data_IF_880691400791
#
_entry.id   IF_880691400791
#
_cell.length_a   1.000
_cell.length_b   1.000
_cell.length_c   1.000
_cell.angle_alpha   90.00
_cell.angle_beta   90.00
_cell.angle_gamma   90.00
#
_symmetry.space_group_name_H-M   'P 1'
#
loop_
_entity.id
_entity.type
_entity.pdbx_description
1 polymer ?
#
# COMPACT_ATOMS: atom_id res chain seq x y z
N UNK A 1 12.61 -74.04 -24.69
CA UNK A 1 12.22 -73.25 -23.85
C UNK A 1 13.03 -72.18 -23.14
N UNK A 2 12.32 -70.94 -23.32
CA UNK A 2 12.75 -69.60 -23.30
C UNK A 2 11.89 -68.62 -22.62
N UNK A 3 11.80 -68.61 -20.98
CA UNK A 3 11.17 -67.81 -20.31
C UNK A 3 10.84 -66.28 -21.16
N UNK A 4 8.91 -66.02 -20.88
CA UNK A 4 8.83 -64.62 -21.20
C UNK A 4 9.11 -63.43 -20.62
N UNK A 5 9.87 -62.87 -21.15
CA UNK A 5 10.47 -62.06 -20.69
C UNK A 5 9.26 -60.67 -21.16
N UNK A 6 8.16 -60.63 -21.71
CA UNK A 6 7.40 -59.62 -22.13
C UNK A 6 6.41 -59.58 -20.82
N UNK A 7 6.44 -60.53 -19.96
CA UNK A 7 5.09 -60.43 -19.07
C UNK A 7 5.47 -59.49 -17.54
N UNK A 8 6.88 -59.22 -17.23
CA UNK A 8 7.39 -58.47 -16.30
C UNK A 8 7.61 -57.30 -16.27
N UNK A 9 7.58 -56.36 -17.58
CA UNK A 9 7.60 -55.22 -17.90
C UNK A 9 6.49 -54.63 -17.73
N UNK A 10 5.10 -55.12 -18.67
CA UNK A 10 4.17 -54.54 -18.34
C UNK A 10 3.33 -54.35 -17.01
N UNK A 11 3.84 -55.06 -15.88
CA UNK A 11 3.30 -55.09 -14.50
C UNK A 11 4.00 -54.10 -13.52
N UNK A 12 5.03 -53.66 -14.00
CA UNK A 12 5.88 -52.62 -13.39
C UNK A 12 5.48 -51.22 -13.68
N UNK A 13 5.39 -51.06 -15.32
CA UNK A 13 4.79 -49.54 -15.68
C UNK A 13 3.29 -49.82 -15.40
N UNK A 14 2.19 -50.62 -15.12
CA UNK A 14 0.78 -50.03 -14.87
C UNK A 14 1.51 -49.73 -12.88
N UNK A 15 2.63 -50.11 -12.71
CA UNK A 15 2.30 -49.85 -11.35
C UNK A 15 2.93 -48.23 -10.83
N UNK A 16 3.75 -47.67 -12.00
CA UNK A 16 4.19 -46.97 -11.70
C UNK A 16 3.06 -45.87 -12.11
N UNK A 17 2.43 -45.69 -13.29
CA UNK A 17 1.56 -45.13 -13.38
C UNK A 17 0.07 -45.30 -12.88
N UNK A 18 0.10 -46.47 -11.88
CA UNK A 18 -1.05 -46.15 -10.53
C UNK A 18 -0.70 -45.06 -9.59
N UNK A 19 0.94 -44.94 -9.57
CA UNK A 19 1.45 -44.34 -8.52
C UNK A 19 1.41 -42.54 -8.76
N UNK A 20 1.90 -42.50 -10.31
CA UNK A 20 1.46 -41.38 -10.61
C UNK A 20 0.15 -40.66 -10.06
N UNK A 21 -0.37 -41.40 -10.95
CA UNK A 21 -1.81 -40.98 -11.20
C UNK A 21 -2.72 -40.87 -9.63
N UNK A 22 -2.24 -41.93 -8.46
CA UNK A 22 -2.42 -41.40 -7.31
C UNK A 22 -1.48 -40.30 -6.25
N UNK A 23 -0.35 -40.18 -6.75
CA UNK A 23 0.39 -38.97 -6.45
C UNK A 23 0.20 -37.15 -7.28
N UNK A 24 -0.67 -37.69 -8.18
CA UNK A 24 -1.35 -36.31 -9.03
C UNK A 24 -2.67 -36.23 -8.33
N UNK A 25 -3.64 -36.76 -8.13
CA UNK A 25 -4.75 -37.39 -7.05
C UNK A 25 -4.49 -36.48 -5.18
N UNK A 26 -3.32 -37.24 -4.82
CA UNK A 26 -2.90 -36.29 -3.54
C UNK A 26 -2.59 -35.30 -3.83
N UNK A 27 -1.58 -34.92 -4.73
CA UNK A 27 -1.12 -33.59 -5.23
C UNK A 27 -2.37 -32.02 -5.08
N UNK A 28 -3.61 -33.15 -6.36
CA UNK A 28 -5.27 -32.25 -6.36
C UNK A 28 -6.23 -32.19 -4.71
N UNK A 29 -5.47 -33.11 -3.62
CA UNK A 29 -5.99 -33.30 -2.40
C UNK A 29 -5.43 -31.87 -1.79
N UNK A 30 -4.07 -31.70 -1.69
CA UNK A 30 -3.18 -30.77 -0.81
C UNK A 30 -3.68 -29.61 -1.29
N UNK A 31 -3.49 -29.58 -2.87
CA UNK A 31 -4.11 -28.07 -3.29
C UNK A 31 -5.80 -28.08 -3.51
N UNK A 32 -6.64 -27.91 -2.84
CA UNK A 32 -7.57 -27.46 -1.95
C UNK A 32 -7.12 -26.96 -1.32
N UNK A 33 -7.05 -25.79 -1.57
CA UNK A 33 -6.99 -24.43 -1.00
C UNK A 33 -8.69 -24.26 -0.13
N UNK A 34 -8.47 -24.31 0.83
CA UNK A 34 -9.81 -23.66 1.79
C UNK A 34 -10.22 -22.73 1.18
N UNK A 35 -11.27 -22.26 0.44
CA UNK A 35 -11.92 -21.31 -0.08
C UNK A 35 -12.91 -20.83 0.90
N UNK A 36 -12.44 -19.26 1.62
CA UNK A 36 -13.18 -19.28 3.40
C UNK A 36 -14.62 -19.50 2.72
N UNK A 37 -15.25 -19.66 3.35
CA UNK A 37 -17.25 -20.05 3.05
C UNK A 37 -17.63 -18.51 2.98
N UNK A 38 -18.25 -18.48 1.61
CA UNK A 38 -18.50 -16.79 0.99
C UNK A 38 -19.74 -17.01 2.44
N UNK A 39 -19.60 -15.87 3.31
CA UNK A 39 -19.96 -14.99 4.57
C UNK A 39 -21.34 -14.04 3.84
N UNK A 40 -22.43 -14.63 3.43
CA UNK A 40 -23.25 -13.92 2.37
C UNK A 40 -23.47 -12.37 2.86
N UNK A 41 -22.73 -11.80 3.55
CA UNK A 41 -22.77 -10.13 3.81
C UNK A 41 -21.51 -9.57 3.26
N UNK A 42 -20.35 -9.91 2.64
CA UNK A 42 -19.36 -8.95 2.48
C UNK A 42 -20.03 -8.14 1.18
N UNK A 43 -20.02 -6.47 1.67
CA UNK A 43 -19.55 -5.78 0.74
C UNK A 43 -19.02 -5.87 -1.27
N UNK A 44 -19.90 -5.91 -1.97
CA UNK A 44 -19.33 -5.98 -3.13
C UNK A 44 -17.89 -5.91 -3.16
N UNK A 45 -17.11 -7.26 -3.05
CA UNK A 45 -15.77 -6.98 -2.42
C UNK A 45 -14.83 -7.05 -4.13
N UNK A 46 -14.35 -6.12 -4.40
CA UNK A 46 -13.80 -5.84 -5.85
C UNK A 46 -12.69 -6.99 -6.28
N UNK A 47 -13.05 -7.88 -6.86
CA UNK A 47 -12.14 -9.37 -7.35
C UNK A 47 -10.87 -8.39 -8.01
N UNK A 48 -10.96 -7.51 -9.07
CA UNK A 48 -9.97 -7.07 -10.17
C UNK A 48 -9.22 -6.38 -9.09
N UNK A 49 -9.33 -4.77 -7.97
CA UNK A 49 -8.46 -4.87 -7.34
C UNK A 49 -7.87 -5.33 -6.47
N UNK A 50 -8.39 -6.66 -5.75
CA UNK A 50 -7.49 -7.67 -5.24
C UNK A 50 -6.66 -8.03 -5.95
N UNK A 51 -6.67 -8.54 -7.32
CA UNK A 51 -5.82 -8.99 -8.22
C UNK A 51 -4.77 -7.83 -8.62
N UNK A 52 -5.07 -6.64 -9.00
CA UNK A 52 -3.84 -5.44 -9.00
C UNK A 52 -3.12 -5.82 -8.07
N UNK A 53 -3.36 -5.82 -6.23
CA UNK A 53 -2.76 -5.68 -5.41
C UNK A 53 -1.87 -6.99 -5.28
N UNK A 54 -2.68 -7.94 -5.43
CA UNK A 54 -1.66 -9.13 -5.77
C UNK A 54 -0.04 -9.12 -6.59
N UNK A 55 -0.74 -8.56 -8.00
CA UNK A 55 0.74 -8.12 -8.94
C UNK A 55 1.50 -7.46 -8.24
N UNK A 56 0.95 -6.20 -7.25
CA UNK A 56 1.55 -5.72 -6.38
C UNK A 56 2.51 -6.18 -5.27
N UNK A 57 2.21 -6.94 -4.93
CA UNK A 57 3.16 -8.00 -3.44
C UNK A 57 4.12 -8.45 -4.54
N UNK A 58 3.34 -9.36 -5.17
CA UNK A 58 4.43 -10.46 -6.13
C UNK A 58 5.78 -9.67 -7.38
N UNK A 59 5.46 -8.12 -7.13
CA UNK A 59 6.79 -7.43 -7.93
C UNK A 59 7.59 -7.19 -6.26
N UNK A 60 7.09 -6.70 -5.62
CA UNK A 60 7.72 -6.90 -3.93
C UNK A 60 8.70 -8.16 -3.57
N UNK A 61 7.60 -8.52 -3.43
CA UNK A 61 8.62 -10.08 -3.27
C UNK A 61 9.52 -10.98 -4.17
N UNK A 62 9.04 -10.35 -5.17
CA UNK A 62 10.51 -10.91 -6.43
C UNK A 62 11.73 -10.40 -6.42
N UNK A 63 11.83 -8.45 -6.13
CA UNK A 63 12.17 -7.38 -5.97
C UNK A 63 13.19 -8.28 -5.21
N UNK A 64 13.03 -8.26 -3.44
CA UNK A 64 13.49 -8.89 -2.77
C UNK A 64 14.12 -10.23 -2.64
N UNK A 65 13.45 -10.98 -2.99
CA UNK A 65 14.11 -12.21 -3.44
C UNK A 65 15.83 -12.35 -3.90
N UNK A 66 15.74 -11.29 -5.20
CA UNK A 66 16.88 -11.07 -6.02
C UNK A 66 17.65 -9.96 -5.48
N UNK A 67 17.31 -8.96 -4.13
CA UNK A 67 18.24 -8.26 -3.40
C UNK A 67 19.42 -8.95 -3.01
N UNK A 68 19.69 -10.35 -2.03
CA UNK A 68 20.46 -10.84 -1.67
C UNK A 68 21.61 -11.31 -2.77
N UNK A 69 20.86 -11.63 -3.98
CA UNK A 69 21.84 -12.14 -5.03
C UNK A 69 22.61 -10.95 -5.84
N UNK A 70 22.65 -10.04 -5.93
CA UNK A 70 23.32 -8.61 -6.24
C UNK A 70 23.57 -7.77 -5.38
N UNK A 71 22.75 -7.63 -4.25
CA UNK A 71 22.91 -6.00 -3.49
C UNK A 71 24.50 -6.83 -2.01
N UNK A 72 25.59 -6.56 -2.09
CA UNK A 72 26.79 -7.49 -1.15
C UNK A 72 26.92 -6.25 -0.45
N UNK A 73 28.15 -6.24 0.61
CA UNK A 73 28.34 -5.53 1.24
C UNK A 73 29.51 -4.09 0.96
N UNK A 74 30.06 -4.70 -0.36
CA UNK A 74 30.49 -3.66 -1.32
C UNK A 74 29.06 -2.71 -2.04
N UNK A 75 28.24 -3.21 -2.08
CA UNK A 75 27.37 -2.37 -2.79
C UNK A 75 27.16 -3.21 -3.96
N UNK A 76 25.84 -2.48 -5.03
CA UNK A 76 25.18 -3.77 -6.09
C UNK A 76 25.99 -3.68 -7.24
N UNK A 77 25.97 -5.09 -7.31
CA UNK A 77 26.96 -6.29 -8.32
C UNK A 77 26.20 -5.98 -10.18
N UNK A 78 26.85 -5.74 -10.76
CA UNK A 78 26.02 -5.43 -11.92
C UNK A 78 25.59 -7.32 -12.59
N UNK A 79 24.54 -7.59 -12.95
CA UNK A 79 24.40 -8.71 -14.29
C UNK A 79 22.77 -8.61 -13.83
N UNK A 80 22.36 -10.16 -13.92
CA UNK A 80 20.59 -10.27 -14.79
C UNK A 80 20.20 -9.76 -13.18
N UNK A 81 20.43 -10.17 -12.41
CA UNK A 81 19.59 -10.00 -11.16
C UNK A 81 19.25 -8.71 -10.86
N UNK A 82 20.44 -7.32 -10.75
CA UNK A 82 20.03 -6.39 -11.09
C UNK A 82 18.99 -5.62 -11.95
N UNK A 83 19.57 -5.80 -13.09
CA UNK A 83 19.07 -5.53 -14.21
C UNK A 83 17.70 -5.34 -14.12
N UNK A 84 16.58 -6.90 -14.07
CA UNK A 84 15.38 -7.56 -13.15
C UNK A 84 14.76 -6.05 -12.33
N UNK A 85 15.69 -6.72 -11.22
CA UNK A 85 15.20 -5.28 -9.93
C UNK A 85 14.92 -4.08 -10.09
N UNK A 86 16.51 -3.38 -11.13
CA UNK A 86 16.31 -1.77 -11.85
C UNK A 86 14.39 -1.61 -12.39
N UNK A 87 14.55 -2.46 -13.45
CA UNK A 87 12.91 -2.96 -14.11
C UNK A 87 11.99 -2.64 -12.74
N UNK A 88 11.98 -3.87 -12.21
CA UNK A 88 10.76 -3.50 -10.84
C UNK A 88 11.14 -2.46 -9.89
N UNK A 89 12.01 -2.25 -9.46
CA UNK A 89 12.37 -0.62 -8.27
C UNK A 89 11.71 0.42 -9.18
N UNK A 90 11.78 0.74 -10.62
CA UNK A 90 11.22 2.06 -11.36
C UNK A 90 9.90 2.08 -10.41
N UNK A 91 9.39 1.35 -10.50
CA UNK A 91 7.41 1.58 -10.64
C UNK A 91 6.88 0.82 -9.81
N UNK A 92 7.36 -0.15 -9.39
CA UNK A 92 6.10 -1.34 -7.93
C UNK A 92 6.12 -0.53 -6.96
N UNK A 93 6.82 0.38 -5.94
CA UNK A 93 6.06 1.29 -5.23
C UNK A 93 5.16 2.44 -5.69
N UNK A 94 5.61 3.05 -6.49
CA UNK A 94 4.16 4.16 -7.41
C UNK A 94 2.95 3.54 -7.81
N UNK A 95 2.77 2.24 -8.15
CA UNK A 95 1.52 1.26 -8.36
C UNK A 95 1.11 0.79 -7.30
N UNK A 96 2.00 0.67 -5.94
CA UNK A 96 1.25 0.28 -4.53
C UNK A 96 0.65 1.51 -3.92
N UNK A 97 0.95 2.94 -3.94
CA UNK A 97 0.41 3.99 -3.73
C UNK A 97 -0.85 4.44 -4.63
N UNK A 98 -0.47 3.88 -5.82
CA UNK A 98 -1.75 4.39 -6.95
C UNK A 98 -2.66 3.37 -6.69
N UNK A 99 -2.49 2.14 -6.25
CA UNK A 99 -3.62 1.15 -5.61
C UNK A 99 -4.46 1.78 -4.32
N UNK A 100 -3.18 2.12 -3.55
CA UNK A 100 -3.96 2.85 -1.98
C UNK A 100 -4.82 3.99 -2.04
N UNK A 101 -4.26 4.82 -3.07
CA UNK A 101 -4.83 6.31 -3.38
C UNK A 101 -6.58 5.66 -3.96
N UNK A 102 -7.12 4.41 -4.69
CA UNK A 102 -7.92 3.66 -5.64
C UNK A 102 -9.03 3.26 -4.46
N UNK A 103 -8.43 2.89 -2.81
CA UNK A 103 -8.99 2.13 -1.96
C UNK A 103 -9.62 3.45 -0.97
N UNK A 104 -8.52 4.34 -0.90
CA UNK A 104 -9.26 5.02 0.41
C UNK A 104 -9.99 6.07 -0.10
N UNK A 105 -10.95 6.39 1.26
CA UNK A 105 -12.28 7.36 1.38
C UNK A 105 -12.13 8.55 1.94
N UNK A 106 -10.70 8.98 2.15
CA UNK A 106 -11.04 10.53 3.02
C UNK A 106 -11.44 11.96 2.60
N UNK A 107 -12.55 12.39 2.91
CA UNK A 107 -13.36 12.98 2.40
C UNK A 107 -13.07 14.91 2.73
N UNK A 108 -11.88 15.06 3.51
CA UNK A 108 -11.30 16.51 3.88
C UNK A 108 -11.20 16.64 5.38
N UNK A 109 -11.31 17.62 5.85
CA UNK A 109 -11.12 18.45 7.36
C UNK A 109 -11.73 17.85 8.22
N UNK A 110 -12.97 16.66 7.99
CA UNK A 110 -13.79 15.66 8.99
C UNK A 110 -12.57 14.65 9.15
N UNK A 111 -12.01 14.53 8.42
CA UNK A 111 -11.20 12.98 7.64
C UNK A 111 -9.88 13.35 8.77
N UNK A 112 -8.98 14.39 8.49
CA UNK A 112 -7.92 14.75 9.32
C UNK A 112 -7.80 13.81 10.04
N UNK A 113 -8.46 13.94 11.18
CA UNK A 113 -8.60 13.23 12.62
C UNK A 113 -8.59 12.17 12.27
N UNK A 114 -8.99 11.22 11.17
CA UNK A 114 -9.31 9.87 10.79
C UNK A 114 -8.44 9.89 10.49
N UNK A 115 -7.49 9.95 9.56
CA UNK A 115 -6.39 10.52 8.50
C UNK A 115 -5.19 9.97 9.46
N UNK A 116 -4.97 11.12 10.56
CA UNK A 116 -4.14 10.77 10.90
C UNK A 116 -3.82 10.05 12.56
N UNK A 117 -5.28 9.65 12.92
CA UNK A 117 -5.34 8.09 13.90
C UNK A 117 -4.72 7.03 13.03
N UNK A 118 -5.29 6.60 11.90
CA UNK A 118 -4.98 5.39 10.44
C UNK A 118 -3.37 6.01 10.23
N UNK A 119 -2.86 6.93 10.17
CA UNK A 119 -1.32 7.24 9.74
C UNK A 119 -0.50 6.58 11.73
N UNK A 120 -0.93 6.75 12.78
CA UNK A 120 -0.75 6.56 13.74
C UNK A 120 -0.55 5.06 14.11
N UNK A 121 -1.87 4.46 13.30
CA UNK A 121 -1.72 2.76 13.44
C UNK A 121 -0.79 2.16 12.92
N UNK A 122 -0.53 2.86 11.42
CA UNK A 122 -0.13 2.47 10.52
C UNK A 122 1.77 2.42 11.59
N UNK A 123 2.04 3.54 11.73
CA UNK A 123 3.24 3.62 12.50
C UNK A 123 3.51 3.02 13.54
N UNK A 124 2.96 2.85 14.33
CA UNK A 124 2.93 2.01 15.37
C UNK A 124 2.97 0.23 15.25
N UNK A 125 1.78 0.12 14.02
CA UNK A 125 2.10 -1.39 13.47
C UNK A 125 3.64 -1.25 12.90
N UNK A 126 4.28 -0.22 12.10
CA UNK A 126 5.64 -0.52 11.95
C UNK A 126 6.92 -0.43 12.84
N UNK A 127 6.49 0.41 13.98
CA UNK A 127 7.23 0.10 15.37
C UNK A 127 7.55 -1.13 15.67
N UNK A 128 6.19 -1.92 15.93
CA UNK A 128 5.78 -3.20 16.44
C UNK A 128 6.81 -4.40 15.69
N UNK A 129 6.74 -4.01 14.70
CA UNK A 129 7.35 -4.97 13.91
C UNK A 129 8.76 -5.00 13.92
N UNK A 130 9.38 -3.72 13.87
CA UNK A 130 11.21 -3.00 14.25
C UNK A 130 11.23 -3.71 15.01
N UNK A 131 10.12 -3.65 16.39
CA UNK A 131 11.13 -4.05 17.85
C UNK A 131 11.13 -5.60 17.67
N UNK A 132 10.24 -6.24 17.10
CA UNK A 132 10.51 -7.83 17.49
C UNK A 132 12.16 -8.19 16.42
N UNK A 133 11.84 -7.18 15.08
CA UNK A 133 13.10 -7.75 14.02
C UNK A 133 14.40 -7.42 15.12
N UNK A 134 14.27 -6.31 15.82
CA UNK A 134 15.82 -6.06 16.82
C UNK A 134 16.08 -7.02 17.61
N UNK A 135 15.14 -7.95 18.09
CA UNK A 135 15.47 -9.08 18.99
C UNK A 135 16.79 -9.74 18.70
N UNK A 136 17.29 -10.51 17.80
CA UNK A 136 18.52 -10.74 17.56
C UNK A 136 19.83 -10.09 17.74
N UNK A 137 19.45 -9.35 16.91
CA UNK A 137 20.65 -8.22 16.66
C UNK A 137 21.60 -7.25 18.20
N UNK A 138 20.48 -7.68 19.02
CA UNK A 138 20.15 -7.26 20.59
C UNK A 138 20.84 -7.83 21.26
N UNK A 139 20.33 -9.37 21.22
CA UNK A 139 20.75 -10.49 21.92
C UNK A 139 21.88 -10.86 21.92
N UNK A 140 22.37 -10.41 20.31
CA UNK A 140 23.72 -10.99 19.69
C UNK A 140 25.07 -9.78 20.62
N UNK A 141 24.47 -8.70 20.56
CA UNK A 141 25.16 -7.20 21.23
C UNK A 141 25.63 -6.89 20.05
N UNK A 142 25.35 -6.97 18.67
CA UNK A 142 25.70 -6.35 17.42
C UNK A 142 25.02 -4.89 17.56
N UNK A 143 24.18 -4.56 18.54
CA UNK A 143 23.63 -3.26 18.16
C UNK A 143 23.03 -2.77 19.86
N UNK A 144 23.25 -1.74 19.93
CA UNK A 144 23.17 -1.24 21.37
C UNK A 144 21.29 -0.71 21.75
N UNK A 145 21.25 -1.15 23.06
CA UNK A 145 19.81 -1.03 23.03
C UNK A 145 19.45 1.06 23.04
N UNK A 146 20.32 1.68 23.73
CA UNK A 146 20.30 2.89 23.85
C UNK A 146 20.12 3.53 22.25
N UNK A 147 20.73 2.69 21.29
CA UNK A 147 21.57 3.33 19.69
C UNK A 147 19.73 2.41 19.06
N UNK A 148 19.41 1.82 19.00
CA UNK A 148 18.41 1.16 18.59
C UNK A 148 16.90 1.97 18.91
N UNK A 149 16.75 2.47 20.54
CA UNK A 149 16.09 3.35 20.60
C UNK A 149 15.96 4.74 20.54
N UNK A 150 16.94 5.08 19.94
CA UNK A 150 16.87 6.41 19.50
C UNK A 150 16.75 6.72 18.01
N UNK A 151 17.42 5.16 17.12
CA UNK A 151 17.24 5.24 16.01
C UNK A 151 15.64 5.14 15.36
N UNK A 152 14.88 4.27 16.38
CA UNK A 152 13.10 3.87 16.30
C UNK A 152 12.43 5.74 16.24
N UNK A 153 12.99 6.15 17.45
CA UNK A 153 12.38 7.32 17.98
C UNK A 153 12.37 8.54 16.83
N UNK A 154 13.54 8.41 15.96
CA UNK A 154 14.05 9.36 14.96
C UNK A 154 13.56 8.74 13.48
N UNK A 155 12.37 7.58 13.38
CA UNK A 155 12.02 6.65 12.50
C UNK A 155 13.03 6.30 11.30
N UNK A 156 14.15 6.07 11.89
CA UNK A 156 15.44 5.81 10.90
C UNK A 156 16.05 3.99 10.99
N UNK A 157 16.08 3.95 9.87
CA UNK A 157 16.76 2.59 9.52
C UNK A 157 15.58 1.39 10.44
N UNK A 158 14.31 1.41 10.02
CA UNK A 158 13.07 0.79 10.25
C UNK A 158 13.60 -0.66 10.10
N UNK A 159 14.34 -1.84 11.17
CA UNK A 159 15.02 -2.54 11.03
C UNK A 159 13.88 -4.19 9.77
N UNK A 160 13.22 -4.05 9.98
CA UNK A 160 12.47 -4.52 8.47
C UNK A 160 12.49 -3.30 7.56
N UNK A 161 13.43 -4.12 6.39
CA UNK A 161 13.47 -2.68 5.17
C UNK A 161 12.32 -2.50 4.53
N UNK A 162 11.51 -3.09 4.59
CA UNK A 162 9.67 -3.57 4.17
C UNK A 162 8.90 -2.10 4.65
N UNK A 163 9.11 -1.91 6.08
CA UNK A 163 8.17 -1.41 6.98
C UNK A 163 8.14 0.40 6.98
N UNK A 164 9.24 1.04 5.94
CA UNK A 164 8.89 2.45 5.34
C UNK A 164 7.81 2.86 4.92
N UNK A 165 7.14 1.84 4.12
CA UNK A 165 6.07 1.78 3.13
C UNK A 165 4.80 2.41 3.94
N UNK A 166 4.64 1.85 5.22
CA UNK A 166 3.59 1.83 6.28
C UNK A 166 3.44 3.23 6.70
N UNK A 167 4.51 3.78 6.63
CA UNK A 167 5.34 5.42 7.30
C UNK A 167 4.80 6.38 6.34
N UNK A 168 5.24 5.98 5.55
CA UNK A 168 5.11 6.59 4.23
C UNK A 168 3.69 6.73 3.93
N UNK A 169 2.88 5.64 3.85
CA UNK A 169 1.42 5.63 3.07
C UNK A 169 0.79 6.23 4.71
N UNK A 170 0.97 6.42 5.91
CA UNK A 170 0.70 7.18 7.11
C UNK A 170 0.45 8.78 6.68
N UNK A 171 2.20 9.27 6.17
CA UNK A 171 2.57 10.80 5.98
C UNK A 171 1.44 11.05 4.59
N UNK A 172 1.34 10.31 3.54
CA UNK A 172 0.61 10.70 2.28
C UNK A 172 -1.07 10.72 3.24
N UNK A 173 -1.47 9.81 3.44
CA UNK A 173 -3.09 10.24 4.41
C UNK A 173 -3.29 11.31 4.93
N UNK A 174 -2.23 12.39 5.62
CA UNK A 174 -2.45 13.02 6.45
C UNK A 174 -2.08 14.71 5.29
N UNK A 175 -0.97 14.04 4.74
CA UNK A 175 -0.88 15.30 3.49
C UNK A 175 -2.29 15.56 2.85
N UNK A 176 -2.39 14.63 2.29
CA UNK A 176 -3.68 14.15 1.27
C UNK A 176 -5.30 15.01 2.21
N UNK A 177 -5.44 14.62 3.48
CA UNK A 177 -6.19 15.19 4.63
C UNK A 177 -6.09 16.61 4.34
N UNK A 178 -5.25 16.70 4.68
CA UNK A 178 -4.86 18.21 5.05
C UNK A 178 -5.01 19.40 3.85
N UNK A 179 -4.18 18.74 2.65
CA UNK A 179 -5.15 19.39 1.44
C UNK A 179 -6.17 19.93 1.16
N UNK A 180 -6.81 18.81 1.17
CA UNK A 180 -8.61 18.33 1.07
C UNK A 180 -9.67 19.87 2.46
N UNK A 181 -8.59 19.82 3.40
CA UNK A 181 -9.76 20.20 4.40
C UNK A 181 -8.99 21.89 4.89
N UNK A 182 -8.13 22.66 3.56
CA UNK A 182 -8.31 24.24 3.21
C UNK A 182 -9.21 24.53 2.74
N UNK A 183 -10.28 25.56 2.63
CA UNK A 183 -11.23 26.33 2.06
C UNK A 183 -10.71 27.21 0.73
N UNK A 184 -9.12 27.40 0.38
CA UNK A 184 -9.08 28.60 -0.63
C UNK A 184 -8.65 27.41 -1.84
N UNK A 185 -9.35 28.41 -3.38
CA UNK A 185 -9.30 27.07 -4.78
C UNK A 185 -7.82 27.09 -4.71
N UNK A 186 -6.67 27.29 -4.05
CA UNK A 186 -4.95 26.83 -4.70
C UNK A 186 -4.34 25.83 -3.36
N UNK A 187 -5.00 26.04 -2.57
CA UNK A 187 -4.50 25.52 -1.14
C UNK A 187 -4.21 24.59 -1.20
N UNK A 188 -5.01 23.36 -2.01
CA UNK A 188 -4.80 22.01 -2.29
C UNK A 188 -3.83 21.91 -2.60
N UNK A 189 -3.11 22.60 -4.00
CA UNK A 189 -2.05 22.49 -4.97
C UNK A 189 -0.70 22.98 -4.36
N UNK A 190 -0.97 24.20 -2.68
CA UNK A 190 0.48 24.49 -2.68
C UNK A 190 0.55 23.60 -1.19
N UNK A 191 -0.01 22.79 -1.13
CA UNK A 191 0.12 21.70 0.63
C UNK A 191 0.81 20.50 -0.28
N UNK A 192 0.32 20.00 -1.81
CA UNK A 192 0.67 19.14 -2.45
C UNK A 192 2.44 19.55 -2.86
N UNK A 193 2.47 20.61 -3.02
CA UNK A 193 3.69 21.15 -3.68
C UNK A 193 4.79 21.39 -2.68
N UNK A 194 4.02 21.73 -1.23
CA UNK A 194 5.10 21.80 -0.47
C UNK A 194 5.70 21.03 -0.29
N UNK A 195 4.65 19.90 0.15
CA UNK A 195 5.86 18.64 0.23
C UNK A 195 6.14 17.53 0.00
N UNK A 196 5.86 18.03 -1.78
CA UNK A 196 6.88 17.80 -3.05
C UNK A 196 8.00 17.96 -2.18
N UNK A 197 7.97 20.01 -2.10
CA UNK A 197 9.74 20.32 -2.20
C UNK A 197 10.13 20.15 -1.31
N UNK A 198 9.93 19.27 0.26
CA UNK A 198 9.75 19.34 1.43
C UNK A 198 11.02 17.94 0.89
N UNK A 199 9.64 16.67 0.27
CA UNK A 199 10.29 15.69 -0.11
C UNK A 199 11.46 15.40 -1.00
N UNK A 200 11.73 16.59 -1.70
CA UNK A 200 12.69 16.56 -2.88
C UNK A 200 13.75 17.08 -1.85
N UNK A 201 13.85 18.41 -1.00
CA UNK A 201 15.04 18.58 -0.04
C UNK A 201 15.39 17.53 0.33
N UNK A 202 14.72 17.29 1.12
CA UNK A 202 14.97 15.44 1.64
C UNK A 202 15.82 14.26 1.15
N UNK A 203 15.24 14.09 -0.09
CA UNK A 203 15.63 13.12 -0.93
C UNK A 203 17.46 14.08 -1.22
N UNK A 204 17.40 14.75 -1.80
CA UNK A 204 18.36 15.52 -2.32
C UNK A 204 19.56 15.75 -1.01
N UNK A 205 19.48 15.80 0.18
CA UNK A 205 19.98 15.96 1.59
C UNK A 205 20.37 14.06 1.86
N UNK A 206 19.55 13.31 1.56
CA UNK A 206 20.01 11.64 2.26
C UNK A 206 19.06 12.24 3.13
N UNK A 207 18.46 12.73 3.71
CA UNK A 207 17.67 12.50 5.19
C UNK A 207 16.65 11.41 5.02
N UNK A 208 17.24 10.96 6.25
CA UNK A 208 16.57 9.45 6.54
C UNK A 208 15.63 9.16 7.62
N UNK A 209 15.28 10.55 7.95
CA UNK A 209 13.61 10.46 9.00
C UNK A 209 12.58 10.32 8.73
N UNK A 210 11.36 9.49 9.22
CA UNK A 210 10.25 9.14 9.13
C UNK A 210 9.77 9.24 7.79
N UNK A 211 10.76 8.62 6.93
CA UNK A 211 10.45 8.64 5.14
C UNK A 211 9.71 9.56 4.46
N UNK A 212 10.04 10.88 5.41
CA UNK A 212 9.32 11.79 4.31
C UNK A 212 9.99 12.34 3.02
N UNK A 213 10.93 11.71 2.23
CA UNK A 213 11.84 11.61 0.82
C UNK A 213 11.40 10.67 0.13
N UNK A 214 10.42 9.61 1.01
CA UNK A 214 9.40 8.63 -0.16
C UNK A 214 8.30 9.46 -0.41
N UNK A 215 7.62 10.65 -0.15
CA UNK A 215 6.61 11.61 -0.88
C UNK A 215 7.09 11.89 -1.94
N UNK A 216 7.99 11.89 -2.55
CA UNK A 216 8.02 12.27 -4.21
C UNK A 216 8.07 11.01 -4.92
N UNK A 217 8.15 9.96 -4.45
CA UNK A 217 7.74 9.12 -5.87
C UNK A 217 6.17 8.10 -4.88
N UNK A 218 5.40 9.03 -3.70
CA UNK A 218 4.72 8.19 -3.41
C UNK A 218 2.89 9.15 -3.23
N UNK A 219 3.65 10.99 -3.21
CA UNK A 219 2.17 11.16 -3.23
C UNK A 219 1.42 11.45 -4.61
N UNK A 220 2.08 11.58 -5.65
CA UNK A 220 1.29 11.77 -7.09
C UNK A 220 0.67 10.60 -7.45
N UNK A 221 1.03 9.37 -7.21
CA UNK A 221 0.72 7.91 -7.53
C UNK A 221 -0.88 7.95 -6.61
N UNK A 222 -0.37 8.31 -5.39
CA UNK A 222 -1.86 8.15 -4.29
C UNK A 222 -3.08 9.19 -4.73
N UNK A 223 -2.70 10.61 -5.20
CA UNK A 223 -3.35 11.54 -5.32
C UNK A 223 -3.83 11.27 -7.10
N UNK A 224 -3.16 10.61 -7.91
CA UNK A 224 -3.82 9.69 -9.07
C UNK A 224 -4.70 8.51 -8.90
N UNK A 225 -3.91 8.12 -8.20
CA UNK A 225 -5.47 6.67 -8.09
C UNK A 225 -6.80 7.26 -6.87
N UNK A 226 -6.69 8.28 -5.91
CA UNK A 226 -7.77 9.00 -5.82
C UNK A 226 -8.73 9.59 -6.53
N UNK A 227 -8.21 9.96 -7.78
CA UNK A 227 -8.77 10.78 -8.58
C UNK A 227 -9.17 10.17 -9.82
N UNK A 228 -8.77 9.18 -10.34
CA UNK A 228 -9.27 8.17 -11.11
C UNK A 228 -9.51 6.98 -11.09
N UNK A 229 -10.05 6.30 -9.28
CA UNK A 229 -10.71 5.75 -8.70
C UNK A 229 -10.79 4.23 -9.59
N UNK A 230 -11.56 3.39 -9.57
CA UNK A 230 -11.67 2.34 -10.75
C UNK A 230 -11.47 2.27 -12.39
N UNK A 231 -11.47 4.03 -12.55
CA UNK A 231 -11.39 3.72 -14.27
C UNK A 231 -9.84 3.41 -14.75
N UNK A 232 -9.24 3.62 -13.78
CA UNK A 232 -7.56 3.76 -13.96
C UNK A 232 -7.27 1.89 -13.89
N UNK A 233 -8.28 1.18 -13.99
CA UNK A 233 -8.29 -0.38 -14.44
C UNK A 233 -8.74 -0.46 -15.64
N UNK A 234 -9.10 0.61 -16.59
CA UNK A 234 -9.99 0.48 -17.90
C UNK A 234 -8.82 0.63 -18.85
N UNK A 235 -7.66 -0.01 -18.37
CA UNK A 235 -6.33 0.45 -19.46
C UNK A 235 -6.35 -0.44 -20.49
N UNK A 236 -5.75 0.40 -21.54
CA UNK A 236 -5.91 -0.39 -23.13
C UNK A 236 -4.64 -1.12 -23.04
N UNK A 237 -4.71 -2.12 -23.89
CA UNK A 237 -3.44 -3.13 -24.45
C UNK A 237 -2.32 -2.37 -24.71
N UNK A 238 -2.55 -1.22 -25.90
CA UNK A 238 -1.66 -0.55 -26.23
C UNK A 238 -0.64 0.78 -25.13
N UNK A 239 -1.52 0.94 -24.39
CA UNK A 239 -0.97 1.30 -22.81
C UNK A 239 -0.04 0.49 -22.19
N UNK A 240 -0.72 -0.76 -22.33
CA UNK A 240 0.09 -1.58 -21.74
C UNK A 240 1.47 -2.09 -22.76
N UNK A 241 1.49 -2.58 -23.68
CA UNK A 241 2.56 -2.82 -24.29
C UNK A 241 3.49 -1.52 -24.67
N UNK A 242 2.80 -0.19 -24.92
CA UNK A 242 3.96 1.19 -24.77
C UNK A 242 4.36 1.13 -23.28
N UNK A 243 3.76 0.93 -22.46
CA UNK A 243 4.03 1.13 -20.82
C UNK A 243 5.59 0.31 -20.81
N UNK A 244 5.06 -0.94 -21.00
CA UNK A 244 6.40 -2.23 -21.07
C UNK A 244 7.83 -1.67 -21.76
N UNK A 245 7.31 -1.60 -23.46
CA UNK A 245 8.36 -0.77 -23.95
C UNK A 245 9.30 -0.31 -23.29
N UNK A 246 8.62 1.01 -22.87
CA UNK A 246 9.33 2.28 -21.86
C UNK A 246 9.73 1.57 -20.71
N UNK A 247 9.38 0.70 -19.89
CA UNK A 247 10.35 0.44 -18.87
C UNK A 247 11.35 -0.06 -19.06
N UNK A 248 11.54 -1.40 -20.11
CA UNK A 248 12.27 -2.15 -20.69
C UNK A 248 13.37 -1.38 -21.25
N UNK A 249 13.24 -0.41 -21.99
CA UNK A 249 14.36 1.10 -22.48
C UNK A 249 14.81 1.72 -21.38
N UNK A 250 14.29 2.16 -20.84
CA UNK A 250 14.36 2.77 -20.10
C UNK A 250 15.00 2.84 -18.10
N UNK A 251 14.05 1.75 -17.85
CA UNK A 251 14.36 1.36 -16.26
C UNK A 251 15.81 0.78 -15.75
N UNK A 252 16.66 -0.11 -16.92
CA UNK A 252 17.75 -0.54 -16.99
C UNK A 252 18.72 0.67 -16.35
N UNK A 253 18.26 1.92 -17.38
CA UNK A 253 19.48 2.68 -16.83
C UNK A 253 19.39 3.92 -15.31
N UNK A 254 18.32 3.73 -14.94
CA UNK A 254 17.80 4.41 -13.52
C UNK A 254 18.06 3.52 -12.83
N UNK A 255 18.54 4.25 -11.35
CA UNK A 255 19.00 3.22 -9.98
C UNK A 255 17.83 3.91 -9.12
N UNK A 256 17.08 3.44 -8.78
CA UNK A 256 15.94 3.89 -8.22
C UNK A 256 15.81 2.94 -6.78
N UNK A 257 15.96 3.65 -5.81
CA UNK A 257 14.88 2.65 -4.70
C UNK A 257 14.53 4.10 -3.85
N UNK A 258 13.09 4.06 -3.76
CA UNK A 258 12.76 5.00 -2.64
C UNK A 258 12.84 4.94 -1.43
N UNK A 259 12.59 3.99 -1.20
CA UNK A 259 13.12 3.57 0.44
C UNK A 259 14.19 4.32 0.87
N UNK A 260 15.69 4.41 0.00
CA UNK A 260 16.59 5.47 1.12
C UNK A 260 16.32 6.90 0.02
N UNK A 261 15.54 7.26 -0.66
CA UNK A 261 15.11 8.82 -1.20
C UNK A 261 15.77 8.94 -2.78
N UNK A 262 16.40 7.74 -3.18
CA UNK A 262 17.36 7.67 -4.63
C UNK A 262 16.14 7.67 -5.32
N UNK A 263 16.52 8.61 -6.38
CA UNK A 263 15.53 8.34 -7.52
C UNK A 263 16.11 8.57 -8.85
N UNK A 264 17.33 8.40 -8.67
CA UNK A 264 18.25 8.29 -9.70
C UNK A 264 18.15 9.74 -10.96
N UNK A 265 17.86 9.57 -11.92
CA UNK A 265 17.03 10.71 -12.87
C UNK A 265 15.49 10.77 -12.96
N UNK A 266 15.46 11.73 -11.96
CA UNK A 266 13.92 11.95 -11.66
C UNK A 266 12.86 12.44 -12.98
N UNK A 267 13.21 12.74 -14.11
CA UNK A 267 12.40 12.64 -15.30
C UNK A 267 12.30 11.46 -15.59
N UNK A 268 13.44 10.38 -15.68
CA UNK A 268 13.66 8.67 -16.06
C UNK A 268 12.84 8.17 -15.61
N UNK A 269 13.05 8.14 -13.68
CA UNK A 269 11.79 7.67 -13.03
C UNK A 269 10.40 8.41 -12.99
N UNK A 270 9.80 9.41 -13.16
CA UNK A 270 9.03 9.59 -13.43
C UNK A 270 7.97 8.76 -14.05
N UNK A 271 9.12 9.18 -16.09
CA UNK A 271 8.38 8.22 -16.74
C UNK A 271 8.53 6.91 -16.92
N UNK A 272 9.40 6.27 -16.12
CA UNK A 272 9.27 4.58 -15.72
C UNK A 272 8.52 4.51 -15.01
N UNK A 273 8.38 5.04 -13.67
CA UNK A 273 6.96 5.06 -12.78
C UNK A 273 5.46 5.07 -13.58
N UNK A 274 5.43 6.17 -14.41
CA UNK A 274 3.87 6.14 -14.98
C UNK A 274 3.81 4.75 -16.03
N UNK A 275 5.13 4.81 -16.62
CA UNK A 275 4.58 3.53 -17.87
C UNK A 275 4.48 2.44 -17.00
N UNK A 276 5.28 2.12 -16.00
CA UNK A 276 5.24 0.83 -15.19
C UNK A 276 3.34 0.87 -14.58
N UNK A 277 3.31 1.70 -14.03
CA UNK A 277 1.59 1.91 -13.18
C UNK A 277 0.50 1.51 -14.78
N UNK A 278 1.24 1.79 -15.73
CA UNK A 278 0.20 1.61 -17.12
C UNK A 278 -0.14 0.18 -17.52
N UNK A 279 1.03 -0.04 -17.54
CA UNK A 279 1.53 -1.78 -17.85
C UNK A 279 0.75 -2.29 -16.66
N UNK A 280 1.38 -2.55 -15.36
CA UNK A 280 0.35 -3.18 -14.40
C UNK A 280 -1.15 -3.25 -14.51
N UNK A 281 -1.63 -1.80 -14.63
CA UNK A 281 -3.11 -2.22 -15.04
C UNK A 281 -3.47 -2.38 -15.64
N UNK A 282 -3.01 -2.51 -17.05
CA UNK A 282 -3.49 -3.00 -17.89
C UNK A 282 -3.58 -4.73 -18.17
N UNK A 283 -2.31 -5.37 -17.18
CA UNK A 283 -1.80 -7.04 -16.86
C UNK A 283 -2.93 -7.25 -15.92
N UNK A 284 -3.13 -6.53 -15.11
CA UNK A 284 -4.63 -6.79 -13.58
C UNK A 284 -5.96 -6.77 -14.61
N UNK A 285 -6.46 -5.79 -15.75
CA UNK A 285 -7.36 -5.50 -16.28
C UNK A 285 -7.97 -6.77 -17.41
N UNK A 286 -6.45 -7.73 -17.95
CA UNK A 286 -6.96 -8.86 -18.48
C UNK A 286 -6.60 -9.87 -17.92
N UNK A 287 -6.08 -10.05 -16.61
CA UNK A 287 -6.46 -11.33 -15.91
C UNK A 287 -7.86 -11.69 -15.81
N UNK A 288 -8.21 -13.03 -16.09
CA UNK A 288 -9.41 -13.74 -16.19
C UNK A 288 -9.26 -15.18 -15.58
N UNK A 289 -9.95 -15.77 -15.21
CA UNK A 289 -10.08 -17.08 -14.42
C UNK A 289 -9.29 -17.57 -13.68
N UNK A 290 -8.59 -18.58 -13.74
CA UNK A 290 -7.49 -19.22 -12.27
C UNK A 290 -6.56 -18.48 -12.42
N UNK A 291 -5.60 -17.41 -13.28
CA UNK A 291 -4.81 -16.84 -12.82
C UNK A 291 -5.33 -15.22 -11.74
N UNK A 292 -6.97 -14.95 -12.18
CA UNK A 292 -7.10 -13.38 -11.58
C UNK A 292 -7.77 -14.12 -10.10
N UNK A 293 -7.68 -15.14 -9.98
CA UNK A 293 -8.51 -15.92 -8.60
C UNK A 293 -6.80 -15.95 -7.68
N UNK A 294 -5.67 -16.52 -8.37
CA UNK A 294 -4.38 -16.51 -7.38
C UNK A 294 -4.00 -15.29 -7.52
N UNK A 295 -4.04 -13.72 -8.20
CA UNK A 295 -3.63 -12.82 -8.12
C UNK A 295 -4.48 -12.24 -6.87
N UNK A 296 -5.57 -12.32 -6.88
CA UNK A 296 -6.74 -11.72 -5.69
C UNK A 296 -6.38 -12.19 -4.25
N UNK A 297 -6.19 -13.85 -4.62
CA UNK A 297 -5.46 -14.47 -3.47
C UNK A 297 -4.48 -14.11 -2.54
N UNK A 298 -3.34 -13.61 -3.37
CA UNK A 298 -2.32 -12.88 -2.97
C UNK A 298 -2.40 -11.59 -2.80
N UNK A 299 -3.47 -10.65 -2.89
CA UNK A 299 -3.61 -9.47 -3.05
C UNK A 299 -4.39 -9.05 -1.46
N UNK A 300 -5.01 -10.39 -1.17
CA UNK A 300 -5.65 -10.35 0.31
C UNK A 300 -4.98 -10.88 1.49
N UNK A 301 -3.83 -11.66 1.02
CA UNK A 301 -2.80 -11.93 1.82
C UNK A 301 -1.64 -10.67 1.94
N UNK A 302 -1.63 -10.04 0.97
CA UNK A 302 -0.72 -8.95 0.68
C UNK A 302 0.11 -8.28 2.66
N UNK A 303 -0.29 -8.04 3.09
CA UNK A 303 -0.06 -7.71 4.39
C UNK A 303 1.09 -8.87 4.94
N UNK A 304 0.61 -10.09 5.22
CA UNK A 304 1.19 -11.62 5.41
C UNK A 304 2.34 -11.31 4.89
N UNK A 305 2.34 -11.38 3.70
CA UNK A 305 3.03 -11.61 2.58
C UNK A 305 4.62 -10.77 2.60
N UNK A 306 4.03 -9.17 2.87
CA UNK A 306 5.30 -8.56 2.87
C UNK A 306 6.05 -8.23 4.45
N UNK A 307 5.37 -8.57 5.07
CA UNK A 307 5.74 -8.59 6.66
C UNK A 307 6.96 -9.65 6.13
N UNK A 308 6.38 -11.13 5.96
CA UNK A 308 7.26 -12.51 5.43
C UNK A 308 8.71 -12.03 4.63
N UNK A 309 8.48 -11.03 3.39
CA UNK A 309 9.53 -10.75 3.02
C UNK A 309 10.76 -9.89 2.99
N UNK A 310 9.91 -8.67 4.06
CA UNK A 310 11.20 -8.47 5.17
C UNK A 310 11.89 -9.19 6.29
N UNK A 311 11.09 -9.91 6.80
CA UNK A 311 11.82 -10.74 7.61
C UNK A 311 12.98 -11.62 6.83
N UNK A 312 12.66 -12.03 5.52
CA UNK A 312 13.83 -12.91 4.30
C UNK A 312 15.11 -12.11 3.95
N UNK A 313 14.44 -10.56 3.51
CA UNK A 313 15.57 -10.16 3.35
C UNK A 313 17.09 -9.33 4.52
N UNK A 314 16.44 -9.60 5.81
CA UNK A 314 16.88 -9.57 6.99
C UNK A 314 17.69 -10.90 7.55
N UNK A 315 17.44 -11.71 7.04
CA UNK A 315 17.78 -13.19 7.13
C UNK A 315 18.60 -13.73 5.96
N UNK A 316 18.53 -13.29 4.81
CA UNK A 316 18.60 -13.91 3.48
C UNK A 316 20.28 -13.55 3.57
N UNK A 317 21.17 -14.43 3.19
CA UNK A 317 22.47 -14.99 3.39
C UNK A 317 22.97 -13.77 2.06
N UNK A 318 23.87 -13.43 1.09
CA UNK A 318 24.33 -12.90 0.19
C UNK A 318 25.12 -14.10 -0.25
N UNK A 319 24.61 -14.05 -1.99
CA UNK A 319 24.47 -15.20 -2.87
C UNK A 319 24.89 -14.81 -4.53
N UNK A 320 26.12 -13.86 -4.46
CA UNK A 320 26.36 -13.58 -5.79
C UNK A 320 26.29 -14.65 -6.92
N UNK A 321 26.33 -16.03 -6.52
CA UNK A 321 27.03 -17.24 -7.43
C UNK A 321 25.51 -17.24 -8.48
N UNK A 322 24.54 -17.18 -7.66
CA UNK A 322 23.04 -17.16 -8.15
C UNK A 322 22.49 -16.48 -9.12
N UNK A 323 23.65 -15.17 -9.68
CA UNK A 323 23.07 -14.36 -10.87
C UNK A 323 23.20 -14.78 -12.31
N UNK A 324 22.44 -15.89 -12.43
CA UNK A 324 22.10 -16.40 -13.40
C UNK A 324 21.20 -16.46 -14.11
N UNK A 325 20.23 -16.48 -15.16
CA UNK A 325 19.10 -16.48 -15.74
C UNK A 325 18.29 -18.05 -15.33
N UNK A 326 18.77 -18.97 -15.49
CA UNK A 326 18.08 -20.16 -14.77
C UNK A 326 18.10 -20.01 -13.52
N UNK A 327 18.77 -19.74 -12.85
CA UNK A 327 19.16 -19.81 -11.54
C UNK A 327 17.59 -18.66 -10.40
N UNK A 328 17.56 -17.59 -11.40
CA UNK A 328 16.61 -16.55 -11.17
C UNK A 328 15.19 -16.76 -11.44
N UNK A 329 14.91 -17.76 -12.39
CA UNK A 329 13.66 -18.37 -12.39
C UNK A 329 13.62 -19.41 -11.50
N UNK A 330 14.18 -20.30 -11.01
CA UNK A 330 14.26 -21.48 -10.13
C UNK A 330 13.72 -20.52 -9.41
N UNK A 331 14.68 -19.27 -8.24
CA UNK A 331 14.55 -18.49 -7.13
C UNK A 331 13.28 -17.97 -7.79
N UNK A 332 12.57 -17.48 -8.19
CA UNK A 332 10.85 -17.20 -8.16
C UNK A 332 10.01 -18.49 -8.30
N UNK A 333 10.60 -19.38 -8.75
CA UNK A 333 9.50 -20.90 -9.18
C UNK A 333 9.03 -21.38 -7.43
N UNK A 334 10.25 -21.38 -6.71
CA UNK A 334 10.39 -22.09 -5.62
C UNK A 334 10.63 -21.38 -4.60
N UNK A 335 11.08 -19.42 -4.68
CA UNK A 335 11.06 -18.57 -3.79
C UNK A 335 9.66 -18.03 -3.10
N UNK A 336 8.92 -18.16 -4.30
CA UNK A 336 7.28 -17.11 -4.05
C UNK A 336 6.61 -18.41 -3.40
N UNK A 337 6.46 -19.62 -3.51
CA UNK A 337 5.61 -20.57 -2.80
C UNK A 337 6.33 -20.54 -1.63
N UNK A 338 7.64 -20.76 -1.12
CA UNK A 338 8.08 -20.69 0.40
C UNK A 338 7.57 -19.08 1.08
N UNK A 339 7.90 -18.68 0.04
CA UNK A 339 7.34 -16.88 1.15
C UNK A 339 5.50 -17.11 1.20
N UNK A 340 5.12 -17.68 0.60
CA UNK A 340 3.40 -18.25 1.02
C UNK A 340 2.99 -18.91 2.01
N UNK A 341 3.97 -19.87 1.90
CA UNK A 341 3.90 -20.90 3.08
C UNK A 341 4.66 -21.00 4.08
N UNK A 342 5.42 -19.55 4.17
CA UNK A 342 5.53 -18.62 5.95
C UNK A 342 4.75 -18.20 5.92
N UNK A 343 4.18 -17.32 4.76
CA UNK A 343 3.15 -15.77 5.17
C UNK A 343 1.76 -17.03 5.78
N UNK A 344 1.02 -17.70 5.19
CA UNK A 344 0.16 -18.67 5.70
C UNK A 344 0.45 -19.18 7.37
N UNK A 345 1.32 -19.99 7.53
CA UNK A 345 2.02 -20.42 8.67
C UNK A 345 1.90 -19.54 9.96
N UNK A 346 2.55 -18.10 9.43
CA UNK A 346 2.97 -17.13 10.90
C UNK A 346 1.61 -16.33 10.59
N UNK A 347 0.64 -16.16 9.77
CA UNK A 347 -0.70 -15.27 9.77
C UNK A 347 -1.28 -14.86 11.32
N UNK A 348 -1.08 -16.07 12.13
CA UNK A 348 -1.76 -15.89 13.31
C UNK A 348 -0.78 -15.03 14.26
N UNK A 349 0.24 -15.20 14.24
CA UNK A 349 0.95 -14.37 14.99
C UNK A 349 1.25 -12.79 14.54
N UNK A 350 1.56 -12.68 12.90
CA UNK A 350 1.51 -11.30 12.21
C UNK A 350 0.47 -10.58 12.41
N UNK A 351 -1.15 -11.40 12.24
CA UNK A 351 -2.31 -10.80 13.32
C UNK A 351 -2.50 -10.21 13.78
N UNK A 352 -1.71 -10.96 15.68
CA UNK A 352 -1.53 -10.65 17.36
C UNK A 352 -0.49 -9.53 17.46
N UNK A 353 0.55 -9.21 16.83
CA UNK A 353 0.98 -8.33 16.85
C UNK A 353 0.73 -6.81 16.33
N UNK A 354 -0.16 -7.40 15.18
CA UNK A 354 -0.77 -6.00 14.87
C UNK A 354 -2.10 -5.49 15.19
N UNK A 355 -2.99 -6.84 15.44
CA UNK A 355 -3.86 -5.93 16.48
C UNK A 355 -3.61 -5.45 17.59
N UNK A 356 -2.58 -6.00 18.27
CA UNK A 356 -2.04 -5.26 19.51
C UNK A 356 -1.65 -3.29 19.84
N UNK A 357 -0.82 -3.49 18.02
CA UNK A 357 -0.74 -2.05 17.71
C UNK A 357 -1.56 -1.67 17.41
N UNK A 358 -1.98 -1.73 17.10
CA UNK A 358 -3.86 -0.81 16.46
C UNK A 358 -4.62 -0.97 17.90
N UNK A 359 -4.69 -1.41 18.81
CA UNK A 359 -5.33 -1.56 19.83
C UNK A 359 -5.07 -0.29 20.45
N UNK A 360 -3.44 -0.29 20.86
CA UNK A 360 -3.01 1.03 21.53
C UNK A 360 -3.57 2.09 21.44
N UNK A 361 -3.54 2.28 19.74
CA UNK A 361 -4.34 3.58 19.69
C UNK A 361 -5.88 3.82 19.37
N UNK A 362 -6.56 3.01 19.42
CA UNK A 362 -7.67 2.49 19.99
C UNK A 362 -8.38 2.68 21.48
N UNK A 363 -7.30 2.22 22.04
CA UNK A 363 -7.38 2.52 23.63
C UNK A 363 -7.19 4.07 24.11
N UNK A 364 -5.90 4.41 23.41
CA UNK A 364 -5.93 6.52 22.97
C UNK A 364 -7.01 6.88 22.46
N UNK A 365 -7.56 6.63 21.98
CA UNK A 365 -8.66 7.39 20.89
C UNK A 365 -9.92 7.38 21.89
N UNK A 366 -10.13 5.94 22.79
CA UNK A 366 -11.18 6.03 23.46
C UNK A 366 -11.11 7.01 24.48
N UNK A 367 -9.89 6.85 24.99
CA UNK A 367 -9.78 7.79 25.98
C UNK A 367 -9.72 9.12 25.67
N UNK A 368 -9.37 10.06 25.18
CA UNK A 368 -9.56 11.68 23.94
C UNK A 368 -10.95 11.61 23.88
N UNK A 369 -11.70 10.57 23.44
CA UNK A 369 -12.94 11.24 23.28
C UNK A 369 -14.22 11.05 24.64
N UNK A 370 -13.90 10.16 25.54
CA UNK A 370 -14.38 9.90 26.67
C UNK A 370 -13.95 11.51 27.72
N UNK A 371 -12.83 11.84 27.72
CA UNK A 371 -12.76 13.00 28.52
C UNK A 371 -13.32 14.25 27.66
N UNK A 372 -13.12 14.20 26.70
CA UNK A 372 -14.23 15.55 25.21
C UNK A 372 -15.82 15.38 25.72
N UNK A 373 -15.76 14.39 26.30
CA UNK A 373 -17.54 14.33 26.03
C UNK A 373 -17.51 14.99 27.25
N UNK A 374 -16.78 14.47 28.92
CA UNK A 374 -16.43 14.66 30.21
C UNK A 374 -16.96 16.37 30.29
N UNK A 375 -15.76 16.83 29.30
CA UNK A 375 -15.63 18.30 29.94
C UNK A 375 -16.89 19.09 28.57
N UNK A 376 -17.38 18.23 27.54
CA UNK A 376 -18.46 19.10 26.99
C UNK A 376 -19.20 19.00 27.89
N UNK A 377 -19.79 17.71 28.72
CA UNK A 377 -20.71 17.60 29.68
C UNK A 377 -20.90 18.73 30.85
N UNK A 378 -19.29 18.90 31.22
CA UNK A 378 -18.83 19.53 32.33
C UNK A 378 -19.69 20.99 31.74
N UNK A 379 -19.18 22.03 31.17
CA UNK A 379 -19.27 23.06 29.84
C UNK A 379 -20.99 23.52 30.54
N UNK A 380 -21.81 22.74 29.99
CA UNK A 380 -23.20 22.31 30.20
C UNK A 380 -23.71 23.24 31.55
N UNK A 381 -23.12 22.35 32.55
CA UNK A 381 -23.78 22.77 34.23
C UNK A 381 -23.32 23.98 34.74
N UNK A 382 -22.52 24.72 34.21
CA UNK A 382 -21.81 25.79 34.73
C UNK A 382 -22.76 27.41 34.34
N UNK A 383 -23.36 27.10 32.89
CA UNK A 383 -24.17 27.94 32.35
C UNK A 383 -25.93 28.36 32.68
N UNK A 384 -26.35 27.09 33.99
CA UNK A 384 -27.29 27.39 34.67
C UNK A 384 -26.94 28.28 35.69
N UNK A 385 -27.10 29.66 35.75
CA UNK A 385 -27.01 30.16 37.27
C UNK A 385 -27.06 31.57 36.77
N UNK A 386 -27.70 32.19 36.15
CA UNK A 386 -28.06 33.82 36.29
C UNK A 386 -29.32 33.98 35.80
N UNK A 387 -30.49 34.23 36.91
CA UNK A 387 -31.48 34.55 36.79
C UNK A 387 -31.53 35.77 36.15
N UNK A 388 -31.54 36.35 35.47
CA UNK A 388 -31.59 37.85 34.53
C UNK A 388 -33.36 37.91 34.58
N UNK A 389 -33.73 38.55 35.98
CA UNK A 389 -34.78 39.45 36.05
C UNK A 389 -35.31 40.61 35.28
N UNK A 390 -36.03 40.10 34.32
CA UNK A 390 -36.76 41.32 33.28
C UNK A 390 -37.88 41.48 33.46
N UNK A 391 -38.77 42.72 34.21
CA UNK A 391 -39.91 42.67 34.22
C UNK A 391 -40.71 42.78 32.84
N UNK A 392 -41.45 42.36 32.56
CA UNK A 392 -42.39 42.20 31.33
C UNK A 392 -43.70 43.37 32.02
N UNK A 393 -44.03 44.54 31.79
CA UNK A 393 -45.20 45.30 31.91
C UNK A 393 -45.47 44.73 30.36
N UNK A 394 -47.35 45.05 30.52
CA UNK A 394 -48.37 44.44 30.14
C UNK A 394 -48.72 45.39 28.86
N UNK A 395 -49.73 44.56 27.66
CA UNK A 395 -50.38 44.90 26.09
C UNK A 395 -49.81 44.93 25.58
N UNK A 396 -50.22 43.74 24.16
CA UNK A 396 -51.64 44.26 23.73
C UNK A 396 -51.38 43.56 22.25
N UNK A 397 -52.74 43.43 21.77
CA UNK A 397 -52.60 41.90 20.49
C UNK A 397 -52.59 42.56 19.23
N UNK A 398 -52.10 40.92 18.32
CA UNK A 398 -51.75 41.36 16.83
C UNK A 398 -53.28 41.44 16.09
N UNK A 399 -53.10 42.35 14.47
CA UNK A 399 -54.15 41.25 13.35
C UNK A 399 -53.21 40.93 12.63
N UNK A 400 -53.45 39.63 11.97
CA UNK A 400 -54.04 39.21 10.64
C UNK A 400 -52.71 40.11 10.01
N UNK A 401 -52.58 38.88 8.31
CA UNK A 401 -52.44 39.56 7.04
C UNK A 401 -53.82 39.14 5.80
N UNK A 402 -53.59 40.02 5.17
CA UNK A 402 -53.53 38.82 4.05
C UNK A 402 -52.98 39.17 2.65
N UNK A 403 -53.01 38.43 1.78
CA UNK A 403 -52.27 38.19 0.46
C UNK A 403 -52.86 39.17 -0.74
N UNK A 404 -51.83 38.85 -1.50
CA UNK A 404 -52.19 38.87 -3.06
C UNK A 404 -51.23 40.14 -4.36
N UNK A 405 -51.00 39.12 -5.70
CA UNK A 405 -49.96 39.19 -6.56
C UNK A 405 -51.51 40.25 -7.28
N UNK A 406 -50.79 40.89 -8.30
CA UNK A 406 -50.28 40.38 -9.62
C UNK A 406 -49.58 41.38 -10.42
N UNK A 407 -49.10 40.59 -11.66
CA UNK A 407 -48.20 40.65 -12.72
C UNK A 407 -48.33 42.29 -12.97
N UNK A 408 -47.33 42.77 -14.29
CA UNK A 408 -46.96 43.36 -15.78
C UNK A 408 -45.71 43.59 -15.99
N UNK A 409 -45.26 42.18 -16.97
CA UNK A 409 -44.96 42.87 -18.16
C UNK A 409 -43.89 43.95 -18.65
N UNK A 410 -42.73 43.21 -19.68
CA UNK A 410 -41.91 43.20 -20.09
C UNK A 410 -42.27 44.96 -21.67
N UNK A 411 -41.70 45.05 -21.85
CA UNK A 411 -40.53 44.84 -23.32
C UNK A 411 -39.15 45.98 -23.86
N UNK A 412 -38.46 45.72 -24.05
CA UNK A 412 -37.21 46.19 -24.80
C UNK A 412 -36.45 46.87 -24.27
N UNK A 413 -34.84 47.75 -25.02
CA UNK A 413 -34.28 46.87 -26.06
C UNK A 413 -32.45 47.36 -26.01
N UNK A 414 -32.28 46.70 -27.01
CA UNK A 414 -30.85 47.10 -28.13
C UNK A 414 -29.46 47.31 -27.36
N UNK A 415 -28.77 46.52 -27.06
CA UNK A 415 -27.60 46.79 -28.62
C UNK A 415 -26.29 47.13 -27.93
N UNK A 416 -25.23 47.29 -28.64
CA UNK A 416 -23.57 45.90 -28.61
C UNK A 416 -23.14 46.65 -28.41
N UNK A 417 -21.64 46.12 -28.13
CA UNK A 417 -19.86 46.40 -28.04
C UNK A 417 -19.27 47.24 -26.94
N UNK A 418 -18.71 46.74 -26.87
CA UNK A 418 -17.03 47.29 -26.12
C UNK A 418 -15.97 45.64 -26.35
N UNK A 419 -15.15 46.13 -27.09
CA UNK A 419 -13.80 44.94 -27.30
C UNK A 419 -13.22 44.12 -26.26
#
# INVERSE_FOLDING_TARGET
MRPDARRCAGAVEGGFRKRVIRLAKAWRGIIRFPMPRTDLMARHRDTQLDAARGLAVLLVLFGHLLQPVFYGPSGPNPGPALAVWRVIYAFHMPFFFLLCGMVDRVRGDEDIAAASLSALKLVLTALAFSTLALIPPLLDGTVSPGSALLDMLRGRDLSLSVLWFLVALGLVRVVYAAALALAFPHAYWVVLGAALAVSWICSAQAFPFWQIHALLGALPFYVAGRRLGRRALDASALLGVCGLAVLLLCAPRNFVHVATGQYGNPALFAVTAVAGCGFMLAVADRLRGPPRAVAAFLGRTSFDLYIVSGAFLLLAPYRPDWDRWGLLVLLAAVGLPLHLLAALSLRGPIRAVRRGAEGVVDGLAGRWRLRARIDATGSTRRSRAFPMRILKTCAGPSPASPASRPSMTAPHAIGPDVR
#
